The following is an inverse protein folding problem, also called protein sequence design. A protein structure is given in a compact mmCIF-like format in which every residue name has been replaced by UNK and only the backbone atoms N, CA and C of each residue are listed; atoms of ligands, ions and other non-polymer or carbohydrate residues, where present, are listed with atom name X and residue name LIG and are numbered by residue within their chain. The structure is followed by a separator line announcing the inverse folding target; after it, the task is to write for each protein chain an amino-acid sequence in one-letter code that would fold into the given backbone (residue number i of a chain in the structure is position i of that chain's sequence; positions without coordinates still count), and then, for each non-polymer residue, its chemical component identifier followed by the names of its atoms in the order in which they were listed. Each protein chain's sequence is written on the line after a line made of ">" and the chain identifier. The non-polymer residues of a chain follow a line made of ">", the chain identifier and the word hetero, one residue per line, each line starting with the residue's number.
data_IF_920920592595
#
_entry.id   IF_920920592595
#
_cell.length_a   1.000
_cell.length_b   1.000
_cell.length_c   1.000
_cell.angle_alpha   90.00
_cell.angle_beta   90.00
_cell.angle_gamma   90.00
#
_symmetry.space_group_name_H-M   'P 1'
#
loop_
_entity.id
_entity.type
_entity.pdbx_description
1 polymer ?
#
# COMPACT_ATOMS: atom_id res chain seq x y z
N UNK A 1 4.83 -15.67 -17.39
CA UNK A 1 4.65 -14.71 -16.12
C UNK A 1 3.09 -13.28 -16.70
N UNK A 2 3.11 -12.60 -18.20
CA UNK A 2 2.35 -12.03 -18.43
C UNK A 2 0.81 -12.91 -18.73
N UNK A 3 1.14 -13.92 -19.27
CA UNK A 3 -0.17 -14.38 -20.21
C UNK A 3 -0.82 -15.40 -18.99
N UNK A 4 -0.01 -15.72 -17.86
CA UNK A 4 -0.64 -16.24 -16.47
C UNK A 4 -1.34 -15.57 -15.89
N UNK A 5 -0.99 -13.89 -15.36
CA UNK A 5 -1.36 -13.02 -14.67
C UNK A 5 -3.01 -12.94 -15.96
N UNK A 6 -2.61 -12.72 -17.13
CA UNK A 6 -4.20 -12.75 -17.73
C UNK A 6 -5.13 -13.34 -17.77
N UNK A 7 -4.81 -14.81 -17.37
CA UNK A 7 -5.37 -15.78 -17.63
C UNK A 7 -6.51 -15.84 -15.98
N UNK A 8 -5.33 -15.79 -15.32
CA UNK A 8 -6.02 -16.07 -13.55
C UNK A 8 -6.54 -14.51 -13.62
N UNK A 9 -6.68 -13.37 -14.16
CA UNK A 9 -7.00 -12.21 -13.65
C UNK A 9 -8.68 -11.53 -14.58
N UNK A 10 -8.57 -12.17 -15.79
CA UNK A 10 -9.62 -12.03 -16.48
C UNK A 10 -10.62 -12.19 -16.76
N UNK A 11 -11.47 -13.27 -15.34
CA UNK A 11 -12.65 -14.26 -15.49
C UNK A 11 -12.18 -14.20 -13.96
N UNK A 12 -12.93 -14.50 -13.12
CA UNK A 12 -14.09 -15.01 -11.79
C UNK A 12 -14.46 -16.30 -12.56
N UNK A 13 -14.04 -16.99 -11.75
CA UNK A 13 -14.49 -19.19 -11.58
C UNK A 13 -15.92 -18.97 -12.24
N UNK A 14 -16.47 -18.62 -12.40
CA UNK A 14 -17.84 -18.69 -12.80
C UNK A 14 -17.83 -18.16 -14.51
N UNK A 15 -16.87 -17.56 -14.75
CA UNK A 15 -17.56 -16.50 -16.28
C UNK A 15 -16.26 -17.54 -17.32
N UNK A 16 -16.92 -17.43 -18.59
CA UNK A 16 -16.18 -17.81 -19.72
C UNK A 16 -15.06 -16.87 -19.78
N UNK A 17 -13.93 -17.30 -20.15
CA UNK A 17 -12.94 -16.70 -20.52
C UNK A 17 -12.35 -15.78 -21.80
N UNK A 18 -12.98 -14.53 -21.72
CA UNK A 18 -12.33 -14.12 -22.76
C UNK A 18 -10.80 -13.23 -22.79
N UNK A 19 -10.13 -14.17 -24.29
CA UNK A 19 -8.80 -13.81 -23.78
C UNK A 19 -8.38 -12.50 -24.94
N UNK A 20 -7.95 -11.70 -24.22
CA UNK A 20 -7.30 -10.23 -25.05
C UNK A 20 -6.00 -10.12 -24.81
N UNK A 21 -5.37 -10.24 -25.93
CA UNK A 21 -3.73 -9.83 -26.32
C UNK A 21 -2.92 -8.29 -26.19
N UNK A 22 -4.25 -7.41 -26.38
CA UNK A 22 -3.68 -6.12 -25.75
C UNK A 22 -3.56 -6.34 -24.46
N UNK A 23 -4.42 -6.76 -23.57
CA UNK A 23 -4.46 -7.16 -21.63
C UNK A 23 -3.31 -7.95 -21.19
N UNK A 24 -2.78 -9.00 -22.01
CA UNK A 24 -1.51 -9.78 -21.85
C UNK A 24 -0.03 -8.38 -22.22
N UNK A 25 -0.47 -7.55 -23.06
CA UNK A 25 1.15 -6.48 -23.23
C UNK A 25 0.79 -5.55 -21.77
N UNK A 26 -0.58 -5.28 -21.55
CA UNK A 26 -0.79 -4.48 -20.18
C UNK A 26 0.08 -4.71 -18.70
N UNK A 27 -0.01 -6.32 -18.83
CA UNK A 27 0.26 -6.74 -17.62
C UNK A 27 1.97 -6.89 -17.89
N UNK A 28 2.52 -7.39 -19.09
CA UNK A 28 3.98 -7.20 -19.29
C UNK A 28 4.80 -5.96 -19.11
N UNK A 29 4.01 -4.68 -19.85
CA UNK A 29 4.72 -3.39 -19.27
C UNK A 29 4.23 -3.18 -17.74
N UNK A 30 3.56 -3.57 -16.80
CA UNK A 30 3.52 -3.70 -15.89
C UNK A 30 3.99 -4.41 -14.97
N UNK A 31 4.58 -6.11 -15.19
CA UNK A 31 5.31 -6.35 -14.46
C UNK A 31 7.26 -5.86 -14.51
N UNK A 32 7.10 -5.63 -16.40
CA UNK A 32 8.14 -4.91 -16.54
C UNK A 32 8.44 -3.66 -15.72
N UNK A 33 7.97 -2.72 -15.22
CA UNK A 33 8.02 -1.62 -14.45
C UNK A 33 8.21 -2.01 -13.10
N UNK A 34 7.33 -3.13 -12.44
CA UNK A 34 7.98 -3.36 -11.24
C UNK A 34 9.09 -4.50 -11.09
N UNK A 35 9.54 -5.43 -11.83
CA UNK A 35 10.90 -5.57 -12.22
C UNK A 35 12.00 -4.56 -11.91
N UNK A 36 11.77 -3.53 -13.00
CA UNK A 36 12.75 -2.08 -12.61
C UNK A 36 12.73 -1.71 -11.24
N UNK A 37 11.39 -1.33 -10.88
CA UNK A 37 11.48 -0.70 -9.13
C UNK A 37 12.01 -1.59 -8.79
N UNK A 38 11.93 -2.64 -8.25
CA UNK A 38 12.46 -3.61 -7.19
C UNK A 38 13.67 -3.78 -7.52
N UNK A 39 14.41 -4.04 -8.46
CA UNK A 39 15.75 -4.35 -8.88
C UNK A 39 16.26 -3.16 -8.24
N UNK A 40 16.03 -2.09 -8.82
CA UNK A 40 16.47 -0.57 -8.27
C UNK A 40 16.74 -0.57 -6.75
N UNK A 41 15.52 -0.78 -5.65
CA UNK A 41 15.31 -0.41 -4.77
C UNK A 41 16.02 -1.56 -3.76
N UNK A 42 16.70 -2.60 -4.33
CA UNK A 42 17.53 -3.75 -3.87
C UNK A 42 19.12 -2.69 -3.71
N UNK A 43 19.00 -2.27 -4.64
CA UNK A 43 20.40 -1.74 -4.27
C UNK A 43 20.56 -0.66 -3.18
N UNK A 44 19.51 0.12 -2.90
CA UNK A 44 19.40 1.17 -2.31
C UNK A 44 20.09 0.83 -0.66
N UNK A 45 21.07 2.12 -0.27
CA UNK A 45 21.89 1.81 0.93
C UNK A 45 21.71 3.70 1.73
N UNK A 46 21.06 3.45 2.77
CA UNK A 46 21.21 4.74 3.23
C UNK A 46 21.32 4.57 4.72
N UNK A 47 21.78 3.57 5.22
CA UNK A 47 22.55 3.53 7.03
C UNK A 47 21.45 4.09 7.61
N UNK A 48 20.21 4.64 7.35
CA UNK A 48 18.89 5.09 8.50
C UNK A 48 18.82 3.59 9.42
N UNK A 49 18.82 4.59 10.57
CA UNK A 49 18.90 2.74 11.77
C UNK A 49 17.22 3.03 12.20
N UNK A 50 16.94 4.71 12.70
CA UNK A 50 15.42 4.82 12.94
C UNK A 50 14.41 4.34 12.09
N UNK A 51 13.62 4.07 12.35
CA UNK A 51 12.23 4.55 11.91
C UNK A 51 11.26 5.68 12.28
N UNK A 52 11.15 6.61 11.15
CA UNK A 52 10.09 7.43 10.83
C UNK A 52 8.96 7.15 10.78
N UNK A 53 7.79 8.05 10.91
CA UNK A 53 6.27 8.46 10.45
C UNK A 53 6.31 7.31 9.09
N UNK A 54 7.07 8.11 8.04
CA UNK A 54 6.35 7.01 6.79
C UNK A 54 7.09 6.02 6.37
N UNK A 55 8.08 6.00 7.50
CA UNK A 55 8.56 4.33 7.43
C UNK A 55 8.22 3.32 8.15
N UNK A 56 7.35 3.77 9.41
CA UNK A 56 5.85 3.07 9.90
C UNK A 56 4.74 3.12 9.09
N UNK A 57 4.37 3.82 8.40
CA UNK A 57 3.57 4.12 7.48
C UNK A 57 3.62 2.65 6.70
N UNK A 58 4.54 3.05 5.44
CA UNK A 58 4.90 1.92 4.65
C UNK A 58 4.15 0.19 5.61
N UNK A 59 5.22 0.19 6.81
CA UNK A 59 5.08 -1.43 7.08
C UNK A 59 3.23 -1.18 7.55
N UNK A 60 3.01 -0.34 8.16
CA UNK A 60 1.64 -0.53 8.69
C UNK A 60 0.48 -0.89 7.12
N UNK A 61 0.90 0.04 6.07
CA UNK A 61 -0.28 -0.22 4.77
C UNK A 61 0.53 -1.46 4.35
N UNK A 62 1.63 -1.93 4.20
CA UNK A 62 1.88 -3.51 3.92
C UNK A 62 1.45 -4.95 4.39
N UNK A 63 1.17 -4.66 5.64
CA UNK A 63 0.50 -5.18 6.68
C UNK A 63 -0.44 -5.27 5.87
N UNK A 64 -2.01 -4.30 6.14
CA UNK A 64 -3.19 -4.37 5.66
C UNK A 64 -2.73 -4.99 4.61
N UNK A 65 -2.37 -4.63 3.14
CA UNK A 65 -2.36 -5.23 1.87
C UNK A 65 -2.43 -6.56 2.07
N UNK A 66 -0.88 -7.15 3.01
CA UNK A 66 -0.82 -8.36 2.77
C UNK A 66 -2.21 -9.02 3.76
N UNK A 67 -2.63 -8.47 4.78
CA UNK A 67 -3.62 -9.30 5.18
C UNK A 67 -5.57 -9.49 4.07
N UNK A 68 -5.66 -8.23 3.48
CA UNK A 68 -6.56 -8.38 2.52
C UNK A 68 -6.39 -9.38 1.23
N UNK A 69 -4.63 -9.06 0.86
CA UNK A 69 -4.28 -10.64 0.13
C UNK A 69 -4.29 -11.68 0.10
N UNK A 70 -4.18 -12.41 1.28
CA UNK A 70 -4.47 -13.48 2.38
C UNK A 70 -5.87 -13.66 2.15
N UNK A 71 -6.57 -12.92 2.64
CA UNK A 71 -8.30 -13.04 2.45
C UNK A 71 -8.93 -13.61 1.00
N UNK A 72 -8.20 -12.70 -0.08
CA UNK A 72 -8.49 -12.51 -1.38
C UNK A 72 -8.05 -13.79 -1.81
N UNK A 73 -7.00 -14.36 -1.23
CA UNK A 73 -6.59 -15.66 -1.72
C UNK A 73 -7.17 -16.63 -1.11
N UNK A 74 -7.49 -16.78 -0.22
CA UNK A 74 -8.52 -18.03 0.92
C UNK A 74 -10.24 -18.22 -0.07
N UNK A 75 -10.79 -16.49 -0.49
CA UNK A 75 -11.86 -16.72 -1.01
C UNK A 75 -11.79 -16.49 -2.43
N UNK A 76 -10.55 -17.24 -3.12
CA UNK A 76 -10.87 -17.54 -4.79
C UNK A 76 -10.95 -15.84 -5.38
N UNK A 77 -10.40 -15.06 -4.84
CA UNK A 77 -10.50 -13.28 -5.55
C UNK A 77 -9.54 -13.40 -6.14
N UNK A 78 -9.30 -14.00 -7.05
CA UNK A 78 -8.11 -14.10 -7.64
C UNK A 78 -7.30 -12.47 -8.17
N UNK A 79 -8.61 -11.99 -8.72
CA UNK A 79 -8.53 -10.97 -9.77
C UNK A 79 -8.00 -9.26 -8.94
N UNK A 80 -8.48 -9.61 -7.63
CA UNK A 80 -8.57 -8.58 -6.44
C UNK A 80 -7.10 -8.70 -5.65
N UNK A 81 -6.72 -10.29 -5.89
CA UNK A 81 -5.48 -10.66 -5.37
C UNK A 81 -3.77 -10.06 -5.79
N UNK A 82 -4.85 -10.43 -7.28
CA UNK A 82 -3.41 -9.65 -8.36
C UNK A 82 -3.50 -8.12 -8.45
N UNK A 83 -5.01 -7.14 -8.55
CA UNK A 83 -4.96 -6.03 -8.21
C UNK A 83 -3.67 -5.71 -6.83
N UNK A 84 -3.87 -6.11 -5.95
CA UNK A 84 -3.25 -5.79 -4.36
C UNK A 84 -1.82 -5.92 -4.63
N UNK A 85 -1.17 -6.82 -5.91
CA UNK A 85 -0.03 -7.32 -5.68
C UNK A 85 0.43 -6.56 -6.44
N UNK A 86 -0.44 -5.94 -7.85
CA UNK A 86 0.66 -5.19 -9.30
C UNK A 86 0.29 -4.25 -8.85
N UNK A 87 -0.46 -3.39 -8.40
CA UNK A 87 -0.84 -2.00 -8.19
C UNK A 87 -0.43 -1.56 -6.76
N UNK A 88 -1.68 -2.13 -6.06
CA UNK A 88 -1.93 -1.28 -4.11
C UNK A 88 -0.54 -1.23 -3.69
N UNK A 89 0.76 -2.62 -3.55
CA UNK A 89 2.01 -2.40 -3.41
C UNK A 89 2.99 -1.25 -3.86
N UNK A 90 2.73 -1.09 -5.08
CA UNK A 90 3.25 -0.17 -5.83
C UNK A 90 3.40 1.26 -5.24
N UNK A 91 1.53 1.36 -5.27
CA UNK A 91 1.45 2.59 -4.62
C UNK A 91 1.51 3.21 -3.82
N UNK A 92 1.63 2.39 -2.94
CA UNK A 92 2.25 2.60 -1.50
C UNK A 92 3.47 2.64 -1.25
N UNK A 93 4.26 2.31 -1.95
CA UNK A 93 5.61 2.76 -2.24
C UNK A 93 5.59 4.41 -2.74
N UNK A 94 5.29 4.18 -3.75
CA UNK A 94 4.87 5.53 -4.21
C UNK A 94 5.02 6.67 -3.40
N UNK A 95 3.43 6.77 -2.75
CA UNK A 95 3.08 7.42 -1.60
C UNK A 95 4.20 7.47 -0.87
N UNK A 96 4.96 6.73 -0.63
CA UNK A 96 6.31 6.67 0.52
C UNK A 96 7.40 7.05 -0.08
N UNK A 97 7.58 7.32 -1.21
CA UNK A 97 8.74 7.89 -1.71
C UNK A 97 8.47 9.52 -1.90
N UNK A 98 7.22 9.63 -2.09
CA UNK A 98 6.55 11.30 -2.28
C UNK A 98 6.78 11.91 -0.79
N UNK A 99 7.27 11.07 0.52
CA UNK A 99 6.88 11.39 1.48
C UNK A 99 8.69 11.86 1.93
N UNK A 100 9.10 10.96 1.48
CA UNK A 100 11.16 10.73 1.60
C UNK A 100 11.66 11.04 1.02
N UNK A 101 12.83 11.77 0.42
CA UNK A 101 14.38 12.26 0.08
C UNK A 101 14.43 10.77 0.25
N UNK A 102 14.75 10.17 1.44
CA UNK A 102 16.17 9.05 1.52
C UNK A 102 15.18 8.04 2.01
N UNK A 103 14.71 6.78 1.21
CA UNK A 103 13.95 5.78 2.20
C UNK A 103 15.22 5.26 3.24
N UNK A 104 14.53 4.40 4.08
CA UNK A 104 15.29 3.16 4.67
C UNK A 104 15.33 2.19 4.21
N UNK A 105 17.21 1.48 4.35
CA UNK A 105 16.77 0.40 3.43
C UNK A 105 16.55 -1.29 4.21
N UNK A 106 16.38 -0.80 5.59
CA UNK A 106 16.01 -2.05 5.86
C UNK A 106 14.05 -2.18 5.82
N UNK A 107 13.87 -1.08 5.61
CA UNK A 107 12.00 -1.10 5.56
C UNK A 107 12.11 -1.30 3.92
N UNK A 108 12.91 -0.94 3.35
CA UNK A 108 12.45 -1.18 1.62
C UNK A 108 12.61 -2.69 1.52
N UNK A 109 13.82 -3.24 2.05
CA UNK A 109 14.62 -4.93 1.54
C UNK A 109 12.68 -5.44 2.42
N UNK A 110 12.61 -5.50 3.94
CA UNK A 110 11.63 -6.06 4.42
C UNK A 110 10.41 -6.04 3.19
N UNK A 111 10.03 -4.77 3.11
CA UNK A 111 8.71 -4.53 1.83
C UNK A 111 9.06 -4.98 0.67
N UNK A 112 10.06 -5.27 0.40
CA UNK A 112 10.48 -5.63 -1.32
C UNK A 112 10.69 -7.68 -1.03
N UNK A 113 10.74 -7.95 0.11
CA UNK A 113 11.10 -9.75 0.38
C UNK A 113 9.61 -10.01 0.53
N UNK A 114 9.07 -9.42 1.07
CA UNK A 114 7.20 -9.71 1.12
C UNK A 114 6.70 -9.53 -0.09
N UNK A 115 6.50 -9.00 -0.62
CA UNK A 115 6.34 -8.37 -1.97
C UNK A 115 6.72 -9.94 -3.21
N UNK A 116 7.98 -9.78 -3.13
CA UNK A 116 8.34 -11.10 -3.93
C UNK A 116 7.99 -12.56 -4.30
N UNK A 117 7.61 -12.65 -2.71
CA UNK A 117 6.76 -13.85 -2.15
C UNK A 117 5.54 -14.00 -2.53
N UNK A 118 5.01 -12.37 -2.33
CA UNK A 118 3.49 -12.56 -2.80
C UNK A 118 3.55 -12.49 -4.33
N UNK A 119 4.38 -12.29 -5.42
CA UNK A 119 4.49 -12.22 -6.49
C UNK A 119 4.58 -13.74 -7.29
N UNK A 120 4.83 -14.51 -6.27
CA UNK A 120 5.58 -15.78 -6.83
C UNK A 120 4.20 -16.53 -7.42
N UNK A 121 3.25 -16.93 -6.78
CA UNK A 121 1.92 -17.68 -7.67
C UNK A 121 1.75 -17.10 -8.58
N UNK A 122 1.36 -16.08 -8.65
CA UNK A 122 1.21 -15.58 -10.18
C UNK A 122 2.04 -15.38 -10.86
N UNK A 123 3.45 -14.63 -10.82
CA UNK A 123 4.49 -14.35 -11.74
C UNK A 123 5.85 -14.99 -11.06
N UNK A 124 5.88 -16.67 -11.14
CA UNK A 124 6.99 -17.31 -10.56
C UNK A 124 8.50 -17.01 -11.19
N UNK A 125 8.43 -16.76 -12.29
CA UNK A 125 10.20 -16.90 -13.51
C UNK A 125 10.25 -15.48 -12.90
N UNK A 126 9.50 -14.14 -12.88
CA UNK A 126 10.21 -12.70 -12.28
C UNK A 126 10.07 -12.83 -10.87
N UNK A 127 8.82 -13.53 -9.90
CA UNK A 127 9.66 -13.56 -8.26
C UNK A 127 10.72 -14.42 -8.52
N UNK A 128 11.57 -15.40 -9.59
CA UNK A 128 12.54 -16.16 -8.98
C UNK A 128 14.05 -15.13 -9.34
N UNK A 129 13.91 -14.71 -10.45
CA UNK A 129 14.28 -13.71 -10.93
C UNK A 129 15.37 -12.64 -9.98
N UNK A 130 14.05 -11.96 -9.34
CA UNK A 130 14.09 -10.91 -8.23
C UNK A 130 14.66 -11.35 -6.74
N UNK A 131 13.84 -12.69 -6.18
CA UNK A 131 14.17 -13.40 -5.57
C UNK A 131 15.89 -13.60 -5.46
N UNK A 132 16.54 -14.12 -6.47
CA UNK A 132 17.89 -14.74 -6.58
C UNK A 132 18.88 -13.42 -6.34
N UNK A 133 18.45 -12.02 -6.35
CA UNK A 133 19.15 -11.06 -6.18
C UNK A 133 19.52 -10.54 -4.15
N UNK A 134 18.22 -11.37 -3.75
CA UNK A 134 18.46 -11.46 -2.56
C UNK A 134 18.50 -12.59 -1.35
N UNK A 135 18.57 -14.03 -1.95
CA UNK A 135 19.07 -15.19 -1.64
C UNK A 135 19.31 -15.84 -2.48
N UNK A 136 19.68 -17.00 -2.07
CA UNK A 136 20.33 -18.31 -3.21
C UNK A 136 19.41 -19.04 -3.27
N UNK A 137 18.35 -18.86 -2.61
CA UNK A 137 17.06 -20.48 -2.10
C UNK A 137 16.07 -19.79 -3.27
N UNK A 138 15.25 -21.00 -3.56
CA UNK A 138 14.04 -20.43 -4.78
C UNK A 138 13.04 -19.68 -3.82
N UNK A 139 12.27 -18.80 -4.51
CA UNK A 139 10.87 -18.14 -3.64
C UNK A 139 9.77 -19.32 -3.91
N UNK A 140 9.95 -20.13 -4.47
CA UNK A 140 8.64 -21.34 -4.33
C UNK A 140 9.17 -22.00 -3.41
N UNK A 141 9.88 -22.39 -2.30
CA UNK A 141 10.82 -23.03 -1.61
C UNK A 141 10.10 -22.39 0.37
N UNK A 142 10.23 -20.62 -0.06
CA UNK A 142 9.77 -19.99 1.15
C UNK A 142 8.56 -19.87 1.53
N UNK A 143 8.36 -19.68 2.82
CA UNK A 143 7.05 -19.22 3.24
C UNK A 143 6.36 -18.21 2.94
N UNK A 144 5.15 -18.57 2.39
CA UNK A 144 3.83 -17.34 1.88
C UNK A 144 3.76 -16.38 2.96
N UNK A 145 4.23 -15.03 2.59
CA UNK A 145 3.93 -13.98 3.36
C UNK A 145 2.77 -13.97 4.01
N UNK A 146 2.86 -13.82 5.50
CA UNK A 146 1.72 -13.70 6.44
C UNK A 146 1.58 -11.67 7.24
N UNK A 147 0.86 -11.33 7.33
CA UNK A 147 0.50 -10.18 8.02
C UNK A 147 1.40 -10.11 9.21
N UNK A 148 1.64 -11.09 9.88
CA UNK A 148 1.76 -11.38 11.15
C UNK A 148 3.23 -11.10 11.29
N UNK A 149 4.00 -11.55 9.86
CA UNK A 149 5.35 -11.02 10.01
C UNK A 149 5.96 -9.44 9.90
N UNK A 150 5.00 -8.35 9.58
CA UNK A 150 5.04 -7.36 9.27
C UNK A 150 5.05 -6.18 10.54
N UNK A 151 5.41 -5.15 11.09
CA UNK A 151 4.93 -4.74 12.34
C UNK A 151 3.61 -3.63 11.89
N UNK A 152 3.09 -3.45 13.24
CA UNK A 152 2.20 -2.57 12.50
C UNK A 152 2.08 -1.69 13.43
N UNK A 153 1.87 -0.10 13.13
CA UNK A 153 2.35 1.14 13.75
C UNK A 153 0.59 1.98 13.70
N UNK A 154 -0.50 1.58 14.06
CA UNK A 154 -1.47 2.30 13.89
C UNK A 154 -1.71 3.98 14.09
N UNK A 155 -0.68 4.59 14.57
CA UNK A 155 -0.86 6.08 15.24
C UNK A 155 0.03 6.69 13.63
N UNK A 156 1.19 5.14 12.93
CA UNK A 156 1.43 6.44 11.92
C UNK A 156 0.71 5.94 10.77
N UNK A 157 -0.49 5.07 10.65
CA UNK A 157 -1.69 5.42 9.84
C UNK A 157 -1.94 6.34 10.03
N UNK A 158 -3.16 6.66 11.61
CA UNK A 158 -3.66 7.93 11.17
C UNK A 158 -3.06 9.04 11.14
N UNK A 159 -2.16 9.09 11.30
CA UNK A 159 -1.16 10.83 11.13
C UNK A 159 -1.18 10.91 9.20
N UNK A 160 -0.97 10.17 8.86
CA UNK A 160 -0.55 9.94 7.22
C UNK A 160 -2.15 10.04 6.76
N UNK A 161 -2.98 9.42 7.33
CA UNK A 161 -4.47 9.23 6.55
C UNK A 161 -4.86 11.02 7.05
N UNK A 162 -4.86 11.65 8.23
CA UNK A 162 -5.15 12.69 8.89
C UNK A 162 -4.15 13.86 7.99
N UNK A 163 -3.51 13.51 7.55
CA UNK A 163 -2.65 14.58 6.87
C UNK A 163 -2.90 14.66 5.28
N UNK A 164 -3.44 13.45 4.57
CA UNK A 164 -3.59 13.16 3.33
C UNK A 164 -5.44 13.75 3.67
N UNK A 165 -5.96 13.47 4.26
CA UNK A 165 -7.59 13.92 4.56
C UNK A 165 -7.35 15.72 4.19
N UNK A 166 -6.48 16.63 5.04
CA UNK A 166 -6.25 17.76 5.12
C UNK A 166 -6.08 18.45 3.70
N UNK A 167 -4.70 17.34 2.86
CA UNK A 167 -4.84 18.01 1.62
C UNK A 167 -5.64 17.78 0.41
N UNK A 168 -6.51 16.77 0.71
CA UNK A 168 -7.69 16.52 -0.19
C UNK A 168 -8.44 17.77 -0.07
N UNK A 169 -8.94 18.24 0.99
CA UNK A 169 -9.78 19.48 1.60
C UNK A 169 -9.09 20.97 0.81
N UNK A 170 -8.02 20.89 0.79
CA UNK A 170 -7.25 21.98 0.47
C UNK A 170 -7.45 22.30 -1.31
N UNK A 171 -6.74 20.87 -1.69
CA UNK A 171 -7.51 20.65 -3.33
C UNK A 171 -8.74 20.42 -3.92
N UNK A 172 -9.76 20.02 -2.95
CA UNK A 172 -10.99 20.70 -3.10
C UNK A 172 -11.63 21.87 -2.74
N UNK A 173 -11.42 22.65 -2.49
CA UNK A 173 -11.02 24.28 -2.08
C UNK A 173 -10.58 24.73 -3.27
N UNK A 174 -9.11 24.74 -3.84
CA UNK A 174 -8.54 25.20 -4.93
C UNK A 174 -10.03 24.77 -5.98
N UNK A 175 -10.33 23.57 -6.14
CA UNK A 175 -11.38 23.11 -7.71
C UNK A 175 -12.61 24.02 -7.37
N UNK A 176 -12.99 24.32 -6.20
CA UNK A 176 -14.37 25.20 -5.54
C UNK A 176 -13.85 26.70 -6.60
N UNK A 177 -12.89 26.75 -5.81
CA UNK A 177 -12.54 28.17 -6.68
C UNK A 177 -11.97 28.95 -7.67
N UNK A 178 -11.77 27.66 -8.41
CA UNK A 178 -10.93 27.57 -10.12
C UNK A 178 -10.03 28.20 -9.82
N UNK A 179 -8.82 28.34 -8.37
CA UNK A 179 -7.57 28.74 -8.81
C UNK A 179 -7.11 28.06 -7.68
N UNK A 180 -5.51 27.56 -8.15
CA UNK A 180 -4.46 27.21 -6.87
C UNK A 180 -4.11 27.98 -5.63
N UNK A 181 -3.99 27.97 -4.49
CA UNK A 181 -3.46 28.69 -3.52
C UNK A 181 -2.28 29.29 -3.51
N UNK A 182 -1.92 30.27 -3.61
CA UNK A 182 -0.12 30.48 -3.21
C UNK A 182 0.13 30.78 -1.84
N UNK A 183 -0.76 30.37 -0.78
CA UNK A 183 -0.58 29.80 0.37
C UNK A 183 -1.81 29.35 0.85
N UNK A 184 -1.58 28.60 1.75
CA UNK A 184 -2.13 27.72 2.53
C UNK A 184 -2.16 27.94 4.20
N UNK A 185 -2.69 28.76 4.74
CA UNK A 185 -2.91 28.54 6.46
C UNK A 185 -3.77 28.02 7.51
N UNK A 186 -2.97 26.66 8.19
CA UNK A 186 -3.50 25.75 8.91
C UNK A 186 -3.55 26.31 10.42
N UNK A 187 -5.10 26.21 10.79
CA UNK A 187 -4.79 26.83 12.41
C UNK A 187 -5.56 25.40 13.25
N UNK A 188 -4.71 24.97 13.93
CA UNK A 188 -4.71 23.65 14.90
C UNK A 188 -5.23 24.08 16.47
N UNK A 189 -6.29 23.65 16.94
CA UNK A 189 -6.27 23.69 18.26
C UNK A 189 -6.14 22.89 19.08
N UNK A 190 -5.45 23.71 19.99
CA UNK A 190 -4.46 22.72 21.11
C UNK A 190 -5.27 23.17 22.43
N UNK A 191 -5.91 23.76 22.68
CA UNK A 191 -7.17 24.49 23.44
C UNK A 191 -7.34 23.23 24.75
N UNK A 192 -7.43 22.91 25.88
CA UNK A 192 -7.94 21.90 26.52
C UNK A 192 -9.62 21.90 26.57
N UNK A 193 -9.86 22.86 26.13
CA UNK A 193 -11.53 22.67 26.06
C UNK A 193 -11.85 21.61 24.31
N UNK A 194 -10.69 22.34 23.14
CA UNK A 194 -11.21 21.56 21.64
C UNK A 194 -10.75 20.26 22.11
N UNK A 195 -9.74 19.63 23.37
CA UNK A 195 -9.37 18.31 23.20
C UNK A 195 -10.55 17.30 24.19
N UNK A 196 -10.96 18.39 24.89
CA UNK A 196 -11.92 17.84 25.86
C UNK A 196 -13.53 17.27 24.97
N UNK A 197 -13.87 18.65 24.20
CA UNK A 197 -15.17 18.33 23.13
C UNK A 197 -14.70 17.20 22.86
N UNK A 198 -13.27 17.02 21.44
CA UNK A 198 -13.22 15.87 20.80
C UNK A 198 -13.42 14.72 21.57
N UNK A 199 -12.80 14.57 22.75
CA UNK A 199 -13.00 12.98 23.68
C UNK A 199 -14.34 13.14 23.73
N UNK A 200 -15.22 13.74 24.46
CA UNK A 200 -16.52 13.57 24.14
C UNK A 200 -17.31 13.36 22.92
N UNK A 201 -17.20 13.82 21.85
CA UNK A 201 -17.35 13.45 20.20
C UNK A 201 -17.11 11.82 20.36
N UNK A 202 -15.80 11.56 20.37
CA UNK A 202 -15.19 9.63 20.20
C UNK A 202 -16.26 8.99 21.40
N UNK A 203 -16.46 9.48 22.77
CA UNK A 203 -17.63 8.91 23.46
C UNK A 203 -18.86 8.76 23.39
N UNK A 204 -19.46 9.63 22.45
CA UNK A 204 -20.84 9.52 21.78
C UNK A 204 -21.02 8.69 20.62
N UNK A 205 -19.90 8.98 19.81
CA UNK A 205 -19.99 7.73 18.59
C UNK A 205 -19.70 6.55 18.73
N UNK A 206 -19.04 5.59 19.92
CA UNK A 206 -18.77 4.47 20.14
C UNK A 206 -19.84 4.45 20.86
N UNK A 207 -20.62 4.49 21.67
CA UNK A 207 -21.83 4.80 22.21
C UNK A 207 -23.25 4.86 21.33
N UNK A 208 -23.01 4.76 19.72
CA UNK A 208 -23.77 5.03 18.89
C UNK A 208 -24.65 6.08 18.66
N UNK A 209 -24.27 7.18 19.62
CA UNK A 209 -25.56 8.08 19.79
C UNK A 209 -25.24 9.38 18.44
N UNK A 210 -26.58 9.81 17.78
CA UNK A 210 -26.33 10.47 16.77
C UNK A 210 -25.58 11.96 17.26
N UNK A 211 -25.04 12.58 15.50
CA UNK A 211 -24.33 13.60 16.44
C UNK A 211 -24.94 15.01 16.67
N UNK A 212 -26.13 14.75 15.99
CA UNK A 212 -27.57 15.66 16.33
C UNK A 212 -27.56 16.09 17.95
N UNK A 213 -27.21 15.35 18.68
CA UNK A 213 -27.63 15.40 20.21
C UNK A 213 -26.14 15.76 21.06
N UNK A 214 -24.79 16.35 19.90
CA UNK A 214 -23.73 16.68 20.35
C UNK A 214 -23.97 18.30 20.67
N UNK A 215 -24.69 18.97 20.17
CA UNK A 215 -24.86 20.61 19.49
C UNK A 215 -26.17 20.75 20.83
#
# INVERSE_FOLDING_TARGET
>A
DPVRVSLACNTDLSQDLDFNVNQVTSYAEQLKRLYDLISTLLSVKSGLKELRIPDKWLLSKLRSLISSLNQAMENFEIRKAANIILYDIYNALKDYFDMVEVPNDEVIYKVLSVWIRALSPFVPHTAEELWSKISDSFVSLEKYPTEQEVQSYPEALFEVNYLNQIVENVRELEDILGKKADRVIIYVDNSPRGKMLIKKVIEYIDKGIPMREFV
#
